data_IF_251453548814
#
_entry.id   IF_251453548814
#
_cell.length_a   1.000
_cell.length_b   1.000
_cell.length_c   1.000
_cell.angle_alpha   90.00
_cell.angle_beta   90.00
_cell.angle_gamma   90.00
#
_symmetry.space_group_name_H-M   'P 1'
#
loop_
_entity.id
_entity.type
_entity.pdbx_description
1 polymer ?
#
# COMPACT_ATOMS: atom_id res chain seq x y z
N UNK A 1 -0.12 4.05 8.15
CA UNK A 1 -1.11 3.04 9.08
C UNK A 1 -1.91 1.75 8.74
N UNK A 2 -2.26 1.20 8.67
CA UNK A 2 -2.96 -0.10 8.52
C UNK A 2 -4.27 -0.16 7.96
N UNK A 3 -5.41 0.78 8.86
CA UNK A 3 -6.32 1.29 8.82
C UNK A 3 -6.01 2.89 9.19
N UNK A 4 -7.34 3.62 8.73
CA UNK A 4 -7.07 5.03 9.38
C UNK A 4 -8.24 4.71 10.79
N UNK A 5 -7.78 4.22 12.03
CA UNK A 5 -7.90 3.77 13.46
C UNK A 5 -7.64 3.75 14.23
N UNK A 6 -7.15 4.72 15.11
CA UNK A 6 -6.23 4.95 16.27
C UNK A 6 -6.45 3.98 17.20
N UNK A 7 -7.08 3.37 17.59
CA UNK A 7 -7.23 2.41 18.37
C UNK A 7 -6.79 1.40 17.60
N UNK A 8 -6.54 0.45 16.64
CA UNK A 8 -6.43 -0.40 15.97
C UNK A 8 -4.51 -0.23 15.74
N UNK A 9 -4.52 0.95 15.43
CA UNK A 9 -2.82 1.40 14.87
C UNK A 9 -2.17 1.38 16.33
N UNK A 10 -2.84 1.84 17.32
CA UNK A 10 -1.82 1.76 18.92
C UNK A 10 -1.79 0.28 19.26
N UNK A 11 -3.00 -0.13 19.66
CA UNK A 11 -2.79 -1.70 19.90
C UNK A 11 -1.78 -3.08 18.80
N UNK A 12 -2.18 -2.66 17.71
CA UNK A 12 -0.83 -3.31 16.61
C UNK A 12 0.43 -2.97 17.33
N UNK A 13 0.64 -1.69 17.58
CA UNK A 13 1.93 -0.79 17.67
C UNK A 13 2.40 -1.60 19.43
N UNK A 14 1.84 -1.91 20.35
CA UNK A 14 1.67 -2.38 21.20
C UNK A 14 2.48 -3.55 21.26
N UNK A 15 1.98 -4.50 20.14
CA UNK A 15 2.04 -6.09 19.93
C UNK A 15 3.57 -5.96 19.24
N UNK A 16 4.08 -5.15 18.88
CA UNK A 16 5.63 -4.69 18.11
C UNK A 16 5.80 -4.29 16.89
N UNK A 17 4.32 -4.20 16.17
CA UNK A 17 4.38 -4.02 14.87
C UNK A 17 4.98 -2.43 14.57
N UNK A 18 5.68 -2.38 13.73
CA UNK A 18 6.53 -1.51 13.34
C UNK A 18 5.46 -0.55 12.23
N UNK A 19 5.33 1.10 12.16
CA UNK A 19 4.94 1.56 11.11
C UNK A 19 6.08 2.48 10.46
N UNK A 20 6.29 2.33 8.81
CA UNK A 20 7.21 2.74 8.33
C UNK A 20 6.51 3.70 7.13
N UNK A 21 6.99 4.70 7.27
CA UNK A 21 6.45 5.82 6.41
C UNK A 21 7.39 5.82 4.97
N UNK A 22 8.54 5.03 4.88
CA UNK A 22 8.92 5.06 3.73
C UNK A 22 9.93 3.62 3.71
N UNK A 23 10.14 2.72 2.66
CA UNK A 23 10.67 1.78 2.29
C UNK A 23 12.29 1.66 3.23
N UNK A 24 12.52 2.75 3.24
CA UNK A 24 14.13 2.82 3.47
C UNK A 24 14.33 2.84 5.15
N UNK A 25 13.09 3.03 5.82
CA UNK A 25 13.17 2.59 7.22
C UNK A 25 13.30 1.45 7.70
N UNK A 26 12.74 0.63 6.58
CA UNK A 26 12.73 -1.28 6.71
C UNK A 26 13.79 -1.85 6.30
N UNK A 27 14.49 -2.63 7.40
CA UNK A 27 15.27 -3.46 7.54
C UNK A 27 15.28 -4.49 6.23
N UNK A 28 16.79 -4.51 5.47
CA UNK A 28 16.60 -5.38 4.34
C UNK A 28 16.35 -7.18 4.99
N UNK A 29 15.37 -7.60 4.24
CA UNK A 29 14.76 -9.46 4.49
C UNK A 29 13.50 -9.18 5.67
N UNK A 30 13.78 -7.71 6.11
CA UNK A 30 12.16 -7.86 7.11
C UNK A 30 10.77 -8.46 6.66
N UNK A 31 9.86 -8.90 6.90
CA UNK A 31 8.54 -8.89 6.72
C UNK A 31 8.13 -7.93 6.77
N UNK A 32 7.18 -7.21 5.27
CA UNK A 32 6.48 -6.54 5.07
C UNK A 32 5.11 -6.74 4.99
N UNK A 33 3.87 -5.91 5.75
CA UNK A 33 2.61 -5.77 5.46
C UNK A 33 2.16 -4.74 4.41
N UNK A 34 1.57 -4.73 3.38
CA UNK A 34 1.09 -3.34 2.86
C UNK A 34 -0.34 -3.03 3.17
N UNK A 35 -0.43 -1.80 3.59
CA UNK A 35 -1.63 -1.13 4.20
C UNK A 35 -3.35 -1.67 3.27
N UNK A 36 -4.58 -1.78 3.85
CA UNK A 36 -5.43 -1.82 3.20
C UNK A 36 -5.43 -0.99 2.12
N UNK A 37 -5.48 0.44 1.60
CA UNK A 37 -5.66 1.26 1.12
C UNK A 37 -4.42 0.98 -0.02
N UNK A 38 -3.46 0.09 -0.44
CA UNK A 38 -2.58 0.23 -1.19
C UNK A 38 -1.66 0.73 -1.64
N UNK A 39 -0.63 0.40 -2.30
CA UNK A 39 0.47 1.09 -2.98
C UNK A 39 0.35 1.18 -4.37
N UNK A 40 1.22 2.31 -4.86
CA UNK A 40 1.58 2.76 -6.24
C UNK A 40 2.33 1.18 -6.38
N UNK A 41 2.49 0.62 -7.45
CA UNK A 41 3.34 -0.34 -8.25
C UNK A 41 4.91 -0.38 -8.43
N UNK A 42 5.41 0.56 -8.35
CA UNK A 42 6.85 1.01 -8.28
C UNK A 42 7.24 0.79 -6.85
N UNK A 43 6.18 1.33 -5.67
CA UNK A 43 6.47 0.90 -4.34
C UNK A 43 6.42 -0.11 -4.29
N UNK A 44 5.04 -1.43 -4.34
CA UNK A 44 5.50 -2.59 -4.29
C UNK A 44 6.58 -3.31 -4.66
N UNK A 45 7.02 -2.83 -6.39
CA UNK A 45 8.15 -3.69 -6.92
C UNK A 45 9.22 -3.53 -5.90
N UNK A 46 9.67 -2.17 -5.36
CA UNK A 46 11.02 -1.89 -4.53
C UNK A 46 10.84 -2.64 -3.44
N UNK A 47 9.13 -2.87 -2.74
CA UNK A 47 9.50 -3.71 -1.40
C UNK A 47 9.62 -5.29 -1.71
N UNK A 48 9.10 -5.66 -2.60
CA UNK A 48 9.18 -7.20 -2.94
C UNK A 48 10.80 -7.31 -3.16
N UNK A 49 11.68 -6.23 -3.64
CA UNK A 49 12.96 -6.47 -3.94
C UNK A 49 13.68 -6.38 -2.94
N UNK A 50 13.28 -5.73 -2.09
CA UNK A 50 13.98 -5.29 -0.07
C UNK A 50 13.91 -6.26 0.51
N UNK A 51 12.15 -6.59 0.91
CA UNK A 51 12.04 -7.29 1.98
C UNK A 51 12.23 -8.98 2.14
N UNK A 52 11.83 -9.79 2.58
CA UNK A 52 12.22 -11.21 3.04
C UNK A 52 11.21 -12.20 2.41
N UNK A 53 9.45 -11.29 2.94
CA UNK A 53 8.69 -11.38 2.68
C UNK A 53 7.58 -10.78 2.67
N UNK A 54 7.05 -10.39 1.78
CA UNK A 54 5.70 -9.23 1.07
C UNK A 54 4.26 -10.04 1.58
N UNK A 55 3.27 -9.44 2.60
CA UNK A 55 2.03 -10.02 2.81
C UNK A 55 1.09 -8.85 2.36
N UNK A 56 0.09 -9.25 1.37
CA UNK A 56 -0.83 -7.38 0.66
C UNK A 56 -1.58 -7.55 1.26
N UNK A 57 -2.06 -6.61 2.73
CA UNK A 57 -3.54 -6.29 2.79
C UNK A 57 -4.33 -5.60 2.52
N UNK A 58 -4.16 -5.27 1.00
CA UNK A 58 -4.91 -4.42 0.17
C UNK A 58 -6.34 -4.58 -0.15
N UNK A 59 -6.84 -3.74 0.12
CA UNK A 59 -8.39 -4.46 -0.14
C UNK A 59 -9.10 -5.22 -1.41
N UNK A 60 -9.51 -5.79 -1.54
CA UNK A 60 -9.37 -6.60 -2.70
C UNK A 60 -10.82 -5.52 -3.81
N UNK A 61 -11.14 -4.60 -3.31
CA UNK A 61 -12.15 -3.36 -4.48
C UNK A 61 -10.64 -2.50 -4.27
N UNK A 62 -9.89 -2.17 -3.69
CA UNK A 62 -8.93 -1.45 -4.05
C UNK A 62 -7.97 -1.85 -5.21
N UNK A 63 -7.86 -3.12 -5.24
CA UNK A 63 -6.88 -4.21 -6.09
C UNK A 63 -7.50 -3.96 -7.87
N UNK A 64 -9.07 -4.41 -7.33
CA UNK A 64 -10.21 -4.07 -8.94
C UNK A 64 -9.37 -3.08 -9.69
N UNK A 65 -9.53 -1.53 -9.03
CA UNK A 65 -9.52 0.19 -8.81
C UNK A 65 -7.99 -0.22 -9.87
N UNK A 66 -6.99 -1.00 -9.34
CA UNK A 66 -5.07 -0.44 -9.89
C UNK A 66 -5.61 -1.52 -11.31
N UNK A 67 -5.88 -2.41 -11.09
CA UNK A 67 -6.23 -3.37 -12.25
C UNK A 67 -7.14 -3.28 -13.21
N UNK A 68 -8.18 -2.05 -12.98
CA UNK A 68 -8.72 -1.36 -13.96
C UNK A 68 -7.65 -0.62 -14.38
N UNK A 69 -7.21 0.38 -13.88
CA UNK A 69 -6.63 1.60 -14.19
C UNK A 69 -4.86 1.20 -15.14
N UNK A 70 -4.58 0.02 -14.81
CA UNK A 70 -3.14 -0.67 -15.13
C UNK A 70 -3.65 -1.18 -16.89
N UNK A 71 -4.65 -1.43 -17.01
CA UNK A 71 -5.56 -1.81 -18.42
C UNK A 71 -5.44 -0.70 -19.60
N UNK A 72 -5.27 0.59 -18.65
CA UNK A 72 -5.48 1.65 -19.49
C UNK A 72 -3.68 1.94 -20.70
N UNK A 73 -4.39 2.19 -21.95
CA UNK A 73 -3.27 2.01 -22.84
C UNK A 73 -2.81 2.99 -23.67
N UNK A 74 -1.55 3.68 -23.92
CA UNK A 74 -1.54 5.07 -24.49
C UNK A 74 -2.47 5.44 -25.33
N UNK A 75 -2.79 6.70 -25.40
CA UNK A 75 -4.00 7.37 -26.11
C UNK A 75 -5.29 6.97 -25.79
N UNK A 76 -5.39 6.38 -24.05
CA UNK A 76 -6.77 6.38 -23.74
C UNK A 76 -6.87 7.46 -22.48
N UNK A 77 -8.12 7.77 -21.78
CA UNK A 77 -8.12 8.64 -21.23
C UNK A 77 -8.95 8.25 -20.05
N UNK A 78 -7.66 8.08 -18.84
CA UNK A 78 -8.53 7.38 -17.61
C UNK A 78 -9.07 8.64 -16.50
N UNK A 79 -10.19 8.81 -16.17
CA UNK A 79 -11.02 9.80 -15.01
C UNK A 79 -10.88 8.81 -13.91
N UNK A 80 -10.00 9.21 -12.66
CA UNK A 80 -10.47 8.99 -11.51
C UNK A 80 -10.78 9.85 -10.69
N UNK A 81 -12.31 9.32 -9.85
CA UNK A 81 -12.76 10.35 -9.07
C UNK A 81 -12.83 9.84 -7.69
N UNK A 82 -11.82 11.06 -6.59
CA UNK A 82 -11.82 10.64 -5.37
C UNK A 82 -11.17 12.14 -4.84
N UNK A 83 -10.88 12.19 -3.69
CA UNK A 83 -10.02 12.78 -2.95
C UNK A 83 -8.66 12.88 -3.08
N UNK A 84 -8.18 14.41 -3.40
CA UNK A 84 -6.77 14.50 -3.74
C UNK A 84 -6.04 14.04 -2.76
N UNK A 85 -4.90 13.64 -2.13
CA UNK A 85 -4.10 13.10 -1.14
C UNK A 85 -4.47 12.14 -0.39
N UNK A 86 -6.10 11.41 -0.56
CA UNK A 86 -6.03 10.39 0.29
C UNK A 86 -5.10 8.87 -0.52
N UNK A 87 -4.49 8.45 0.68
CA UNK A 87 -3.92 6.92 0.18
C UNK A 87 -4.69 6.04 -0.76
N UNK A 88 -5.65 6.12 -1.22
CA UNK A 88 -6.08 5.00 -1.99
C UNK A 88 -6.10 5.97 -3.53
N UNK A 89 -5.61 7.19 -3.36
CA UNK A 89 -5.96 7.99 -4.91
C UNK A 89 -4.13 8.27 -5.33
N UNK A 90 -3.30 7.80 -4.58
CA UNK A 90 -1.00 7.89 -5.01
C UNK A 90 -1.20 6.79 -5.22
#
# INVERSE_FOLDING_TARGET
>A
EIVHNNFIVKELASRGVHFAESLDEVPSGARLLLSAHGVGAAVEERARSICGELVDATCPLVKRLHDAASRCRPGEVLILIGHRGHPEVE
#
